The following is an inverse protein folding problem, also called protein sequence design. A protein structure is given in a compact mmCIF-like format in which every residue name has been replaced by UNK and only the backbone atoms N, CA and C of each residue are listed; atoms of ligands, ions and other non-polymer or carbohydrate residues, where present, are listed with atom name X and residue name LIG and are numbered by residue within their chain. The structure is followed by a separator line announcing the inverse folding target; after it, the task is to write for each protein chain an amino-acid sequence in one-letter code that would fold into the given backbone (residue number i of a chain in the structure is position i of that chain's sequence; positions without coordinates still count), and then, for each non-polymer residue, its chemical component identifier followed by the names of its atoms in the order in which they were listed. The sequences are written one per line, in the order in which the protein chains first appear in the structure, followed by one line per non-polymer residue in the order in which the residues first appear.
data_IF_174351812121
#
_entry.id   IF_174351812121
#
_cell.length_a   1.000
_cell.length_b   1.000
_cell.length_c   1.000
_cell.angle_alpha   90.00
_cell.angle_beta   90.00
_cell.angle_gamma   90.00
#
_symmetry.space_group_name_H-M   'P 1'
#
loop_
_entity.id
_entity.type
_entity.pdbx_description
1 polymer ?
#
# COMPACT_ATOMS: atom_id res chain seq x y z
N UNK A 1 27.66 -17.28 -9.75
CA UNK A 1 26.57 -17.57 -8.77
C UNK A 1 25.35 -16.61 -9.68
N UNK A 2 24.47 -18.05 -9.06
CA UNK A 2 22.78 -17.54 -9.94
C UNK A 2 22.45 -16.39 -9.23
N UNK A 3 22.99 -15.43 -10.05
CA UNK A 3 21.66 -14.26 -9.62
C UNK A 3 20.51 -13.98 -9.73
N UNK A 4 19.58 -13.97 -8.74
CA UNK A 4 18.56 -14.37 -8.90
C UNK A 4 17.46 -13.26 -9.43
N UNK A 5 17.00 -12.96 -10.58
CA UNK A 5 16.50 -12.41 -11.49
C UNK A 5 15.15 -11.82 -11.00
N UNK A 6 14.38 -12.79 -10.17
CA UNK A 6 13.03 -12.68 -9.84
C UNK A 6 12.83 -11.29 -8.74
N UNK A 7 12.19 -10.20 -8.98
CA UNK A 7 11.93 -9.37 -8.49
C UNK A 7 10.48 -9.98 -8.06
N UNK A 8 9.81 -9.24 -6.66
CA UNK A 8 8.61 -9.68 -6.10
C UNK A 8 7.69 -8.42 -6.35
N UNK A 9 6.39 -8.14 -6.59
CA UNK A 9 5.33 -7.04 -6.51
C UNK A 9 4.51 -7.98 -5.32
N UNK A 10 3.94 -7.00 -4.73
CA UNK A 10 2.71 -6.89 -3.26
C UNK A 10 1.74 -5.72 -3.27
N UNK A 11 0.47 -5.81 -3.09
CA UNK A 11 -0.15 -4.48 -2.23
C UNK A 11 -0.42 -4.90 -0.68
N UNK A 12 -0.44 -3.89 -0.30
CA UNK A 12 -1.11 -3.64 1.04
C UNK A 12 -1.77 -2.54 1.24
N UNK A 13 -3.20 -2.60 1.35
CA UNK A 13 -4.13 -1.80 1.48
C UNK A 13 -4.29 -0.82 -0.11
N UNK A 14 -3.66 0.60 0.34
CA UNK A 14 -3.37 1.21 -1.12
C UNK A 14 -2.05 1.56 -1.57
N UNK A 15 -1.41 0.51 -0.97
CA UNK A 15 0.38 0.49 -0.97
C UNK A 15 0.78 0.03 -2.01
N UNK A 16 1.92 -0.05 -2.80
CA UNK A 16 2.42 -0.75 -3.86
C UNK A 16 3.76 -1.30 -3.06
N UNK A 17 4.12 -2.58 -2.87
CA UNK A 17 5.49 -2.72 -2.00
C UNK A 17 6.20 -3.46 -3.53
N UNK A 18 7.76 -3.97 -3.81
CA UNK A 18 8.50 -4.09 -4.54
C UNK A 18 9.74 -4.43 -3.23
N UNK A 19 9.51 -5.97 -4.04
CA UNK A 19 11.02 -6.82 -3.22
C UNK A 19 11.85 -7.14 -4.48
N UNK A 20 13.38 -7.14 -4.41
CA UNK A 20 14.41 -7.31 -4.76
C UNK A 20 15.79 -7.69 -4.74
N UNK A 21 16.08 -8.37 -4.73
CA UNK A 21 17.58 -9.19 -4.61
C UNK A 21 18.55 -8.95 -4.75
N UNK A 22 19.05 -8.25 -5.23
CA UNK A 22 20.40 -7.66 -4.80
C UNK A 22 20.85 -7.16 -4.01
N UNK A 23 22.30 -7.26 -3.58
CA UNK A 23 22.49 -6.57 -2.46
C UNK A 23 23.35 -6.83 -1.04
N UNK A 24 24.34 -7.87 -1.36
CA UNK A 24 25.14 -8.35 -0.48
C UNK A 24 26.21 -7.32 -0.46
N UNK A 25 26.49 -6.87 0.79
CA UNK A 25 27.40 -5.89 1.28
C UNK A 25 29.08 -6.17 0.81
N UNK A 26 29.65 -7.36 0.42
CA UNK A 26 30.75 -7.49 0.49
C UNK A 26 30.41 -7.93 -1.74
N UNK A 27 29.52 -7.16 -2.29
CA UNK A 27 29.59 -7.35 -3.63
C UNK A 27 29.00 -6.28 -4.19
N UNK A 28 29.63 -5.55 -5.37
CA UNK A 28 28.95 -3.96 -5.80
C UNK A 28 27.97 -3.89 -6.33
N UNK A 29 26.93 -4.64 -5.82
CA UNK A 29 25.55 -5.08 -6.38
C UNK A 29 24.79 -3.73 -7.16
N UNK A 30 25.51 -2.47 -5.95
CA UNK A 30 24.54 -1.48 -6.60
C UNK A 30 24.85 -0.56 -7.67
N UNK A 31 26.53 -0.88 -7.99
CA UNK A 31 26.93 -0.42 -9.21
C UNK A 31 26.73 -0.32 -10.73
N UNK A 32 26.12 -1.87 -10.86
CA UNK A 32 25.39 -2.14 -11.83
C UNK A 32 24.53 -1.31 -12.21
N UNK A 33 24.45 -0.92 -13.53
CA UNK A 33 23.47 0.11 -14.14
C UNK A 33 22.21 -0.81 -14.39
N UNK A 34 22.06 -1.57 -14.51
CA UNK A 34 20.80 -3.17 -14.70
C UNK A 34 20.35 -2.78 -13.10
N UNK A 35 20.60 -3.06 -12.18
CA UNK A 35 20.28 -3.06 -10.75
C UNK A 35 19.31 -1.60 -10.80
N UNK A 36 20.62 -0.62 -10.83
CA UNK A 36 20.06 0.79 -10.57
C UNK A 36 19.01 0.69 -11.54
N UNK A 37 18.64 0.97 -12.82
CA UNK A 37 17.36 1.05 -13.71
C UNK A 37 16.30 -0.02 -13.37
N UNK A 38 16.47 -1.34 -12.28
CA UNK A 38 15.21 -1.53 -11.72
C UNK A 38 14.87 -1.14 -10.68
N UNK A 39 15.60 -0.43 -9.90
CA UNK A 39 15.26 0.01 -8.56
C UNK A 39 14.33 1.52 -9.06
N UNK A 40 14.88 2.31 -10.01
CA UNK A 40 14.28 3.87 -10.62
C UNK A 40 12.78 2.98 -11.06
N UNK A 41 12.62 2.08 -11.77
CA UNK A 41 11.54 1.82 -12.12
C UNK A 41 10.63 1.19 -11.15
N UNK A 42 11.26 0.91 -10.43
CA UNK A 42 10.29 0.46 -9.11
C UNK A 42 9.91 1.72 -7.77
N UNK A 43 10.80 2.12 -8.24
CA UNK A 43 10.42 3.69 -7.21
C UNK A 43 8.60 4.26 -7.90
N UNK A 44 9.27 4.35 -9.44
CA UNK A 44 8.37 4.95 -10.30
C UNK A 44 6.94 4.10 -9.62
N UNK A 45 6.87 3.30 -10.34
CA UNK A 45 5.80 1.93 -10.31
C UNK A 45 5.17 2.03 -8.45
N UNK A 46 6.25 2.08 -7.45
CA UNK A 46 5.59 2.08 -6.11
C UNK A 46 4.78 3.52 -5.69
N UNK A 47 5.22 4.59 -6.77
CA UNK A 47 4.30 5.57 -6.62
C UNK A 47 2.72 5.68 -6.65
N UNK A 48 2.40 6.03 -5.69
CA UNK A 48 0.65 5.87 -5.30
C UNK A 48 0.21 7.48 -5.08
N UNK A 49 -0.34 8.64 -5.74
CA UNK A 49 -0.59 9.64 -5.92
C UNK A 49 -1.45 9.98 -5.30
N UNK A 50 -2.59 9.04 -5.42
CA UNK A 50 -3.79 9.21 -4.21
C UNK A 50 -3.79 8.48 -3.01
N UNK A 51 -3.04 8.92 -2.17
CA UNK A 51 -3.07 8.91 -0.77
C UNK A 51 -4.58 8.66 -0.15
N UNK A 52 -4.96 7.45 0.23
CA UNK A 52 -6.43 7.42 0.71
C UNK A 52 -6.16 7.31 1.98
N UNK A 53 -5.74 8.53 3.01
CA UNK A 53 -5.77 8.79 3.81
C UNK A 53 -7.04 8.27 5.29
N UNK A 54 -8.01 8.37 4.15
CA UNK A 54 -10.01 8.47 4.96
C UNK A 54 -9.70 6.68 5.33
N UNK A 55 -9.21 5.93 4.51
CA UNK A 55 -8.82 4.49 4.79
C UNK A 55 -8.33 3.95 5.93
N UNK A 56 -7.44 4.94 6.58
CA UNK A 56 -6.80 4.59 8.06
C UNK A 56 -7.46 5.29 9.17
N UNK A 57 -8.70 5.74 8.83
CA UNK A 57 -9.71 6.66 9.93
C UNK A 57 -10.75 5.78 10.56
N UNK A 58 -10.51 4.93 9.34
CA UNK A 58 -12.50 3.61 9.07
C UNK A 58 -13.39 4.35 10.33
N UNK A 59 -13.22 5.24 9.42
CA UNK A 59 -15.12 6.23 10.50
C UNK A 59 -15.96 5.39 10.18
N UNK A 60 -16.97 5.22 11.45
CA UNK A 60 -18.79 4.47 11.54
C UNK A 60 -19.16 5.62 10.53
N UNK A 61 -19.87 5.26 9.19
CA UNK A 61 -21.00 5.78 8.74
C UNK A 61 -22.01 5.79 9.26
N UNK A 62 -22.69 6.64 9.56
CA UNK A 62 -24.08 6.87 10.13
C UNK A 62 -25.06 6.55 9.27
N UNK A 63 -26.64 6.27 9.69
CA UNK A 63 -27.75 5.50 8.77
C UNK A 63 -27.79 6.37 7.67
N UNK A 64 -28.11 8.13 8.18
CA UNK A 64 -28.70 8.92 7.51
C UNK A 64 -27.74 9.02 5.96
N UNK A 65 -26.71 9.07 6.58
CA UNK A 65 -25.47 9.44 5.25
C UNK A 65 -25.73 7.80 4.64
N UNK A 66 -25.89 6.41 5.05
CA UNK A 66 -26.05 5.47 4.47
C UNK A 66 -25.73 5.62 2.66
N UNK A 67 -25.46 4.82 2.10
CA UNK A 67 -25.36 4.72 0.40
C UNK A 67 -26.76 4.39 0.32
N UNK A 68 -27.03 2.99 1.21
CA UNK A 68 -28.41 2.33 1.23
C UNK A 68 -29.48 2.99 1.99
N UNK A 69 -31.03 2.80 1.59
CA UNK A 69 -31.62 3.31 2.68
C UNK A 69 -31.99 2.20 4.01
N UNK A 70 -31.28 2.57 5.35
CA UNK A 70 -31.42 1.64 6.20
C UNK A 70 -32.08 1.81 7.27
N UNK A 71 -32.91 1.21 8.41
CA UNK A 71 -33.41 1.29 9.22
C UNK A 71 -32.36 0.78 10.70
N UNK A 72 -32.86 2.06 11.30
CA UNK A 72 -31.41 1.48 12.54
C UNK A 72 -32.44 0.38 13.42
N UNK A 73 -31.36 -0.23 13.91
CA UNK A 73 -31.46 -1.28 14.91
C UNK A 73 -30.94 -1.55 16.04
N UNK A 74 -31.40 -1.86 17.72
CA UNK A 74 -30.49 -2.26 18.48
C UNK A 74 -30.13 -1.34 19.33
N UNK A 75 -28.91 -1.75 20.36
CA UNK A 75 -28.29 -0.52 21.25
C UNK A 75 -27.19 -0.54 20.43
N UNK A 76 -26.71 0.91 20.72
CA UNK A 76 -25.40 1.39 20.51
C UNK A 76 -24.07 1.17 21.37
N UNK A 77 -22.96 1.01 21.22
CA UNK A 77 -21.83 1.33 21.82
C UNK A 77 -21.46 2.64 21.77
N UNK A 78 -21.72 3.70 20.80
CA UNK A 78 -21.38 5.39 21.20
C UNK A 78 -22.39 6.33 20.07
N UNK A 79 -22.64 7.59 21.02
CA UNK A 79 -23.78 8.34 21.14
C UNK A 79 -22.75 9.27 19.74
N UNK A 80 -23.59 9.38 18.80
CA UNK A 80 -22.74 10.57 18.51
C UNK A 80 -23.41 12.36 18.41
N UNK A 81 -22.89 13.40 18.13
CA UNK A 81 -23.59 14.38 18.71
C UNK A 81 -24.55 14.59 17.14
N UNK A 82 -25.85 15.60 17.19
CA UNK A 82 -26.70 15.65 16.53
C UNK A 82 -26.19 16.70 15.42
#
# INVERSE_FOLDING_TARGET
GEVFRSGLTYRRGAGNIFYFRPGHETYPTYHDATVGKVLRNAVNWAHNAERHAELLKAPNRPVDKAIEKIVERGAKLSHHPK
#
